data_IF_603743312579
#
_entry.id   IF_603743312579
#
_cell.length_a   1.000
_cell.length_b   1.000
_cell.length_c   1.000
_cell.angle_alpha   90.00
_cell.angle_beta   90.00
_cell.angle_gamma   90.00
#
_symmetry.space_group_name_H-M   'P 1'
#
loop_
_entity.id
_entity.type
_entity.pdbx_description
1 polymer ?
#
# COMPACT_ATOMS: atom_id res chain seq x y z
N UNK A 1 -22.50 26.38 -13.12
CA UNK A 1 -22.79 25.12 -13.79
C UNK A 1 -21.44 24.18 -14.04
N UNK A 2 -20.83 24.48 -14.62
CA UNK A 2 -19.48 24.51 -15.76
C UNK A 2 -18.37 24.34 -14.59
N UNK A 3 -18.01 25.14 -14.07
CA UNK A 3 -16.88 24.82 -12.85
C UNK A 3 -17.26 23.95 -11.89
N UNK A 4 -18.41 23.29 -11.34
CA UNK A 4 -18.80 22.24 -10.34
C UNK A 4 -18.40 21.04 -11.61
N UNK A 5 -18.75 20.83 -12.72
CA UNK A 5 -18.37 19.89 -13.83
C UNK A 5 -17.37 19.35 -13.80
N UNK A 6 -16.28 20.68 -13.89
CA UNK A 6 -14.52 20.34 -14.27
C UNK A 6 -14.09 20.07 -12.41
N UNK A 7 -14.44 20.86 -11.63
CA UNK A 7 -14.06 20.36 -10.43
C UNK A 7 -14.32 18.63 -9.80
N UNK A 8 -16.14 17.63 -10.61
CA UNK A 8 -16.37 17.06 -10.27
C UNK A 8 -15.06 15.89 -11.43
N UNK A 9 -14.78 16.23 -12.28
CA UNK A 9 -13.75 15.85 -13.86
C UNK A 9 -12.71 15.44 -12.82
N UNK A 10 -11.76 16.71 -12.40
CA UNK A 10 -10.61 16.40 -12.02
C UNK A 10 -10.57 15.63 -11.09
N UNK A 11 -11.59 15.42 -9.61
CA UNK A 11 -11.49 14.71 -8.41
C UNK A 11 -11.87 12.91 -8.66
N UNK A 12 -12.57 12.76 -10.37
CA UNK A 12 -12.78 11.63 -10.42
C UNK A 12 -11.42 11.27 -11.01
N UNK A 13 -11.05 11.74 -12.13
CA UNK A 13 -9.27 11.67 -12.39
C UNK A 13 -8.43 10.86 -11.44
N UNK A 14 -8.42 12.29 -10.35
CA UNK A 14 -7.25 11.62 -9.29
C UNK A 14 -7.90 10.78 -8.83
N UNK A 15 -8.67 10.04 -8.48
CA UNK A 15 -9.12 9.31 -7.81
C UNK A 15 -9.05 7.84 -8.73
N UNK A 16 -9.10 7.73 -9.89
CA UNK A 16 -8.83 6.90 -11.34
C UNK A 16 -7.57 6.45 -11.52
N UNK A 17 -6.49 7.75 -10.94
CA UNK A 17 -5.29 7.97 -10.88
C UNK A 17 -4.37 7.03 -9.38
N UNK A 18 -5.22 7.37 -7.96
CA UNK A 18 -4.42 6.87 -7.22
C UNK A 18 -4.91 5.46 -7.30
N UNK A 19 -6.26 4.77 -7.66
CA UNK A 19 -6.64 3.82 -7.71
C UNK A 19 -6.01 2.52 -8.34
N UNK A 20 -5.63 3.04 -9.77
CA UNK A 20 -4.89 2.63 -10.41
C UNK A 20 -3.46 2.41 -10.43
N UNK A 21 -2.72 3.27 -9.64
CA UNK A 21 -1.59 3.40 -8.83
C UNK A 21 -1.50 2.29 -7.95
N UNK A 22 -2.33 1.86 -7.42
CA UNK A 22 -2.68 1.05 -6.06
C UNK A 22 -2.34 -0.51 -6.72
N UNK A 23 -3.38 -0.71 -7.46
CA UNK A 23 -3.25 -1.81 -8.56
C UNK A 23 -2.15 -2.03 -9.30
N UNK A 24 -1.08 -1.57 -9.90
CA UNK A 24 -0.08 -1.24 -10.07
C UNK A 24 1.18 -1.63 -9.22
N UNK A 25 0.71 -1.31 -8.03
CA UNK A 25 1.52 -1.55 -6.61
C UNK A 25 1.27 -3.20 -6.53
N UNK A 26 0.00 -3.74 -6.54
CA UNK A 26 -0.42 -4.97 -6.38
C UNK A 26 0.18 -5.95 -7.03
N UNK A 27 0.42 -5.44 -8.64
CA UNK A 27 0.80 -6.92 -9.45
C UNK A 27 2.39 -6.87 -9.48
N UNK A 28 2.83 -6.32 -7.93
CA UNK A 28 4.50 -5.62 -8.04
C UNK A 28 5.21 -5.09 -8.98
N UNK A 29 4.48 -4.31 -10.16
CA UNK A 29 4.84 -3.72 -11.39
C UNK A 29 5.32 -2.60 -11.09
N UNK A 30 5.02 -1.76 -10.04
CA UNK A 30 5.49 -0.74 -9.63
C UNK A 30 5.79 -0.85 -7.69
N UNK A 31 6.69 -0.80 -7.12
CA UNK A 31 6.61 -0.51 -5.65
C UNK A 31 6.55 1.02 -5.46
N UNK A 32 6.09 2.02 -6.03
CA UNK A 32 6.07 2.94 -6.28
C UNK A 32 5.80 4.15 -4.02
N UNK A 33 5.53 3.07 -3.47
CA UNK A 33 5.33 3.35 -1.75
C UNK A 33 6.18 2.78 -1.07
N UNK A 34 7.21 1.92 -1.49
CA UNK A 34 8.06 1.27 -0.85
C UNK A 34 9.49 1.85 -1.68
N UNK A 35 10.01 2.16 -3.06
CA UNK A 35 10.96 2.48 -3.36
C UNK A 35 11.72 4.07 -2.90
N UNK A 36 11.42 4.20 -1.64
CA UNK A 36 12.37 5.23 -0.47
C UNK A 36 12.46 4.51 1.35
N UNK A 37 11.90 2.65 0.99
CA UNK A 37 11.73 2.52 2.32
C UNK A 37 13.14 1.24 2.06
N UNK A 38 14.40 1.63 3.52
CA UNK A 38 15.43 0.64 3.58
C UNK A 38 15.23 -0.61 3.84
N UNK A 39 15.42 -1.53 2.63
CA UNK A 39 15.39 -3.03 2.91
C UNK A 39 15.27 -3.41 4.26
N UNK A 40 14.50 -3.65 4.80
CA UNK A 40 14.45 -4.20 6.05
C UNK A 40 15.02 -5.84 5.69
N UNK A 41 16.25 -5.89 6.66
CA UNK A 41 17.10 -7.57 6.66
C UNK A 41 15.92 -8.46 7.36
N UNK A 42 15.95 -9.99 6.90
CA UNK A 42 15.04 -10.31 6.92
C UNK A 42 15.05 -11.59 8.27
N UNK A 43 16.24 -10.54 9.31
CA UNK A 43 16.09 -10.95 10.66
C UNK A 43 14.74 -11.01 11.11
N UNK A 44 13.93 -9.44 10.94
CA UNK A 44 12.93 -8.74 12.09
C UNK A 44 11.72 -10.04 11.54
N UNK A 45 11.60 -10.54 10.51
CA UNK A 45 10.84 -11.87 10.07
C UNK A 45 10.78 -12.84 11.15
N UNK A 46 11.95 -13.52 11.49
CA UNK A 46 11.95 -14.57 12.32
C UNK A 46 11.71 -14.10 13.83
N UNK A 47 11.66 -12.75 14.21
CA UNK A 47 11.14 -12.27 15.58
C UNK A 47 10.22 -12.67 15.82
N UNK A 48 9.23 -12.05 14.47
CA UNK A 48 7.81 -11.72 14.50
C UNK A 48 7.06 -12.87 14.83
N UNK A 49 7.68 -13.74 13.78
CA UNK A 49 6.85 -15.41 13.70
C UNK A 49 6.83 -16.26 15.45
N UNK A 50 8.35 -15.64 15.95
CA UNK A 50 8.57 -16.43 17.15
C UNK A 50 7.46 -15.44 18.26
N UNK A 51 7.16 -14.62 17.80
CA UNK A 51 6.41 -13.44 19.22
C UNK A 51 4.65 -13.86 18.66
N UNK A 52 4.30 -14.18 17.66
CA UNK A 52 3.47 -14.83 16.97
C UNK A 52 2.93 -16.27 17.51
N UNK A 53 3.79 -16.93 17.81
CA UNK A 53 4.00 -18.38 17.93
C UNK A 53 3.31 -18.23 19.61
N UNK A 54 4.18 -17.82 20.48
CA UNK A 54 4.48 -17.58 21.26
C UNK A 54 2.75 -17.25 22.20
N UNK A 55 2.26 -16.00 21.61
CA UNK A 55 0.92 -15.51 21.78
C UNK A 55 -0.04 -17.07 21.42
N UNK A 56 0.25 -17.81 20.09
CA UNK A 56 -0.76 -18.69 20.13
C UNK A 56 -0.71 -19.81 21.12
N UNK A 57 0.51 -20.15 21.62
CA UNK A 57 0.65 -21.19 22.33
C UNK A 57 0.27 -20.73 23.93
N UNK A 58 -0.61 -19.58 24.69
CA UNK A 58 -0.67 -19.18 25.30
C UNK A 58 -2.60 -19.80 25.86
N UNK A 59 -2.55 -20.74 26.84
CA UNK A 59 -3.92 -21.66 27.41
C UNK A 59 -5.00 -20.12 27.43
#
# INVERSE_FOLDING_TARGET
>A
MEIVVAFLFVVLVLFGLDRMMLWLERRGHVNWRRTGRRNLSAEPTAELDSLLVERAHQP
#
